data_IF_091351188665
#
_entry.id   IF_091351188665
#
_cell.length_a   1.000
_cell.length_b   1.000
_cell.length_c   1.000
_cell.angle_alpha   90.00
_cell.angle_beta   90.00
_cell.angle_gamma   90.00
#
_symmetry.space_group_name_H-M   'P 1'
#
loop_
_entity.id
_entity.type
_entity.pdbx_description
1 polymer ?
#
# COMPACT_ATOMS: atom_id res chain seq x y z
N UNK A 1 5.27 -6.29 26.31
CA UNK A 1 4.15 -6.89 25.52
C UNK A 1 2.60 -6.62 25.69
N UNK A 2 1.74 -7.01 27.27
CA UNK A 2 0.99 -6.77 27.40
C UNK A 2 0.03 -5.89 26.76
N UNK A 3 0.63 -4.50 27.25
CA UNK A 3 0.50 -3.40 26.86
C UNK A 3 0.04 -3.15 25.30
N UNK A 4 0.59 -3.01 24.40
CA UNK A 4 0.65 -3.44 22.98
C UNK A 4 0.13 -4.21 22.64
N UNK A 5 -0.30 -5.19 22.94
CA UNK A 5 -1.72 -6.00 22.77
C UNK A 5 -2.90 -5.74 23.42
N UNK A 6 -3.32 -4.85 24.18
CA UNK A 6 -4.46 -3.92 24.43
C UNK A 6 -4.45 -2.74 23.74
N UNK A 7 -3.33 -2.00 23.40
CA UNK A 7 -3.49 -1.59 22.49
C UNK A 7 -4.33 -1.41 21.14
N UNK A 8 -3.59 -2.64 20.07
CA UNK A 8 -3.94 -3.05 19.13
C UNK A 8 -5.89 -3.46 18.92
N UNK A 9 -5.93 -3.71 20.14
CA UNK A 9 -7.47 -4.17 20.14
C UNK A 9 -8.37 -2.46 20.63
N UNK A 10 -8.08 -1.70 20.88
CA UNK A 10 -8.44 -0.83 21.09
C UNK A 10 -8.36 -0.21 19.66
N UNK A 11 -7.17 0.44 19.20
CA UNK A 11 -7.02 1.03 18.07
C UNK A 11 -7.80 0.22 16.68
N UNK A 12 -8.42 -1.60 16.93
CA UNK A 12 -9.06 -1.88 16.09
C UNK A 12 -10.94 -1.48 16.63
N UNK A 13 -10.97 -1.26 17.52
CA UNK A 13 -12.79 -0.96 17.77
C UNK A 13 -12.33 0.74 17.76
N UNK A 14 -11.52 1.13 17.57
CA UNK A 14 -11.44 3.04 17.14
C UNK A 14 -11.47 2.89 15.43
N UNK A 15 -11.25 2.06 14.84
CA UNK A 15 -11.47 1.91 13.45
C UNK A 15 -13.68 1.89 13.06
N UNK A 16 -14.22 2.32 12.10
CA UNK A 16 -15.67 2.96 12.13
C UNK A 16 -15.90 1.10 11.49
N UNK A 17 -17.52 1.52 11.79
CA UNK A 17 -17.49 0.01 11.16
C UNK A 17 -18.39 -0.29 10.15
N UNK A 18 -18.29 0.94 9.52
CA UNK A 18 -18.27 1.41 8.02
C UNK A 18 -18.15 2.76 7.37
N UNK A 19 -17.26 2.81 5.88
CA UNK A 19 -17.15 4.59 5.30
C UNK A 19 -18.46 4.70 5.15
N UNK A 20 -19.56 5.33 6.33
CA UNK A 20 -20.66 5.96 5.72
C UNK A 20 -19.68 7.49 5.45
N UNK A 21 -21.00 8.11 4.51
CA UNK A 21 -20.51 9.18 3.87
C UNK A 21 -19.09 9.86 3.19
N UNK A 22 -18.11 9.03 2.63
CA UNK A 22 -17.60 9.09 1.31
C UNK A 22 -17.88 8.53 0.17
N UNK A 23 -18.16 9.91 -0.23
CA UNK A 23 -18.94 9.97 -2.09
C UNK A 23 -17.81 9.01 -2.74
N UNK A 24 -18.29 8.17 -3.19
CA UNK A 24 -17.24 7.32 -4.36
C UNK A 24 -17.35 8.00 -5.54
N UNK A 25 -16.25 8.61 -6.54
CA UNK A 25 -16.21 8.18 -7.70
C UNK A 25 -16.37 9.87 -8.67
N UNK A 26 -14.74 10.92 -8.62
CA UNK A 26 -14.86 11.63 -9.21
C UNK A 26 -14.46 12.06 -10.56
N UNK A 27 -15.12 12.16 -11.36
CA UNK A 27 -14.74 11.70 -12.46
C UNK A 27 -14.04 12.68 -13.89
N UNK A 28 -13.48 13.57 -12.68
CA UNK A 28 -12.74 14.53 -13.50
C UNK A 28 -11.00 13.85 -13.47
N UNK A 29 -10.60 13.18 -12.64
CA UNK A 29 -9.23 12.06 -12.31
C UNK A 29 -9.17 11.57 -13.60
N UNK A 30 -9.92 11.03 -14.31
CA UNK A 30 -9.73 10.44 -15.31
C UNK A 30 -9.13 11.32 -16.80
N UNK A 31 -8.84 12.54 -16.51
CA UNK A 31 -9.19 13.63 -17.92
C UNK A 31 -7.80 14.19 -17.01
N UNK A 32 -6.91 14.18 -15.83
CA UNK A 32 -5.68 14.40 -15.76
C UNK A 32 -4.43 14.11 -16.87
N UNK A 33 -3.93 14.57 -17.93
CA UNK A 33 -3.05 14.25 -18.45
C UNK A 33 -1.53 14.36 -18.10
N UNK A 34 -1.48 15.10 -17.18
CA UNK A 34 0.47 14.43 -16.37
C UNK A 34 -0.18 14.17 -14.68
N UNK A 35 0.71 13.74 -13.86
CA UNK A 35 1.07 13.64 -12.81
C UNK A 35 0.84 14.84 -11.69
N UNK A 36 1.81 15.93 -12.79
CA UNK A 36 1.11 16.96 -11.58
C UNK A 36 -0.29 18.00 -11.73
N UNK A 37 -0.66 17.14 -12.87
CA UNK A 37 -2.06 17.49 -12.59
C UNK A 37 -3.49 16.85 -12.06
N UNK A 38 -3.17 15.49 -11.65
CA UNK A 38 -3.21 14.88 -10.77
C UNK A 38 -3.61 15.48 -9.30
N UNK A 39 -2.00 15.93 -8.81
CA UNK A 39 -1.90 16.75 -7.81
C UNK A 39 -2.81 17.93 -7.40
N UNK A 40 -2.87 18.35 -8.67
CA UNK A 40 -3.49 19.75 -8.50
C UNK A 40 -5.10 19.95 -8.21
N UNK A 41 -5.62 18.52 -9.09
CA UNK A 41 -6.91 18.42 -8.75
C UNK A 41 -7.37 17.98 -7.80
N UNK A 42 -6.51 16.56 -6.45
CA UNK A 42 -6.29 16.59 -5.38
C UNK A 42 -6.28 18.09 -4.39
N UNK A 43 -5.67 18.81 -4.47
CA UNK A 43 -5.68 20.08 -3.99
C UNK A 43 -6.94 20.34 -4.11
N UNK A 44 -7.54 20.76 -4.59
CA UNK A 44 -8.44 21.73 -5.00
C UNK A 44 -9.74 21.35 -4.38
N UNK A 45 -9.46 20.01 -3.86
CA UNK A 45 -10.75 19.34 -3.66
C UNK A 45 -11.01 18.96 -1.86
N UNK A 46 -12.12 19.61 -1.55
CA UNK A 46 -12.18 19.51 0.16
C UNK A 46 -12.91 17.66 0.26
N UNK A 47 -12.62 16.94 -0.25
CA UNK A 47 -13.25 15.54 -0.63
C UNK A 47 -11.89 14.35 0.17
N UNK A 48 -11.92 13.62 0.86
CA UNK A 48 -10.99 13.28 1.69
C UNK A 48 -10.69 12.06 0.35
N UNK A 49 -11.81 11.87 -0.12
CA UNK A 49 -11.97 10.72 -1.05
C UNK A 49 -10.84 10.83 -2.69
N UNK A 50 -10.61 11.90 -2.90
CA UNK A 50 -9.96 12.91 -3.50
C UNK A 50 -8.83 12.93 -3.15
N UNK A 51 -8.02 12.85 -2.12
CA UNK A 51 -7.08 13.08 -1.51
C UNK A 51 -6.41 11.66 -1.47
N UNK A 52 -7.25 10.81 -1.02
CA UNK A 52 -6.75 9.35 -1.30
C UNK A 52 -6.67 9.19 -2.44
N UNK A 53 -7.50 8.91 -3.69
CA UNK A 53 -7.09 8.83 -5.09
C UNK A 53 -5.62 9.97 -5.68
N UNK A 54 -5.38 10.88 -4.91
CA UNK A 54 -4.46 12.12 -5.65
C UNK A 54 -2.77 11.25 -4.52
N UNK A 55 -2.86 10.01 -3.87
CA UNK A 55 -1.23 9.68 -3.30
C UNK A 55 -1.72 8.70 -3.94
N UNK A 56 -2.76 7.45 -4.31
CA UNK A 56 -2.41 6.24 -5.23
C UNK A 56 -1.23 7.24 -6.70
N UNK A 57 -2.61 7.71 -7.24
CA UNK A 57 -2.40 8.14 -8.73
C UNK A 57 -1.08 9.32 -8.57
N UNK A 58 -0.64 9.76 -7.65
CA UNK A 58 1.30 10.56 -7.50
C UNK A 58 1.82 8.97 -7.34
N UNK A 59 2.26 8.48 -6.06
CA UNK A 59 3.16 7.41 -5.87
C UNK A 59 3.70 6.16 -6.74
N UNK A 60 2.09 5.46 -7.60
CA UNK A 60 2.47 4.84 -8.71
C UNK A 60 3.43 5.48 -9.92
N UNK A 61 3.18 6.62 -10.40
CA UNK A 61 3.79 7.10 -11.43
C UNK A 61 5.39 7.65 -11.10
N UNK A 62 5.66 7.58 -9.55
CA UNK A 62 6.99 8.11 -8.85
C UNK A 62 7.47 6.75 -9.02
N UNK A 63 6.82 5.78 -8.52
CA UNK A 63 7.35 4.65 -8.16
C UNK A 63 7.79 4.08 -9.58
N UNK A 64 6.52 3.68 -10.55
CA UNK A 64 7.05 3.09 -11.75
C UNK A 64 8.49 3.80 -12.95
N UNK A 65 8.43 5.51 -12.30
CA UNK A 65 9.45 5.92 -13.32
C UNK A 65 10.64 6.07 -12.90
N UNK A 66 10.60 5.35 -11.39
CA UNK A 66 12.30 5.23 -11.48
C UNK A 66 12.77 4.04 -11.56
N UNK A 67 12.37 3.04 -12.53
CA UNK A 67 12.50 1.86 -12.93
C UNK A 67 13.09 2.52 -14.54
N UNK A 68 13.04 3.09 -15.17
CA UNK A 68 13.49 4.19 -15.85
C UNK A 68 14.50 5.28 -15.52
N UNK A 69 15.39 5.47 -16.77
CA UNK A 69 16.70 5.91 -16.68
C UNK A 69 16.25 7.76 -16.46
N UNK A 70 15.88 7.94 -15.26
CA UNK A 70 16.06 9.15 -14.90
C UNK A 70 17.23 9.71 -14.51
N UNK A 71 18.21 10.70 -15.49
CA UNK A 71 19.65 10.86 -14.92
C UNK A 71 19.34 11.68 -13.96
N UNK A 72 20.62 11.26 -12.77
CA UNK A 72 21.09 12.32 -12.27
C UNK A 72 19.65 13.35 -10.94
N UNK A 73 19.79 14.38 -11.03
CA UNK A 73 19.16 15.17 -9.65
C UNK A 73 17.38 14.88 -10.08
N UNK A 74 17.04 14.76 -11.44
CA UNK A 74 16.05 13.91 -11.17
C UNK A 74 15.37 12.54 -10.98
N UNK A 75 16.36 11.88 -10.72
CA UNK A 75 16.08 10.74 -9.93
C UNK A 75 16.09 10.93 -8.17
N UNK A 76 16.85 11.60 -7.62
CA UNK A 76 17.30 12.28 -6.77
C UNK A 76 16.07 12.84 -6.16
N UNK A 77 15.20 13.73 -6.68
CA UNK A 77 13.94 14.29 -6.62
C UNK A 77 12.77 13.20 -6.40
N UNK A 78 12.83 13.00 -7.42
CA UNK A 78 11.71 11.52 -7.85
C UNK A 78 11.72 10.80 -6.70
N UNK A 79 13.38 10.27 -5.91
CA UNK A 79 13.19 9.13 -4.77
C UNK A 79 12.67 10.26 -3.58
N UNK A 80 13.12 11.02 -3.59
CA UNK A 80 12.30 11.93 -2.42
C UNK A 80 11.18 12.46 -2.44
N UNK A 81 10.43 12.78 -3.63
CA UNK A 81 8.94 12.45 -3.37
C UNK A 81 8.66 11.24 -3.34
N UNK A 82 9.15 10.21 -3.66
CA UNK A 82 8.49 8.80 -3.15
C UNK A 82 8.43 8.93 -1.94
N UNK A 83 9.40 8.83 -1.12
CA UNK A 83 9.71 8.39 -0.36
C UNK A 83 8.92 9.45 0.58
N UNK A 84 9.08 10.96 0.59
CA UNK A 84 7.76 11.74 1.71
C UNK A 84 6.32 11.66 1.04
N UNK A 85 6.24 10.89 -0.13
CA UNK A 85 4.65 10.82 -0.24
C UNK A 85 4.20 9.36 0.18
N UNK A 86 5.37 8.45 0.36
CA UNK A 86 4.99 7.07 1.19
C UNK A 86 4.75 7.59 2.77
N UNK A 87 5.68 8.48 3.37
CA UNK A 87 5.20 8.84 4.82
C UNK A 87 4.09 9.48 4.89
N UNK A 88 3.52 10.85 3.91
CA UNK A 88 2.33 11.46 3.78
C UNK A 88 1.49 10.01 3.68
N UNK A 89 1.01 9.47 2.77
CA UNK A 89 0.32 8.05 2.71
C UNK A 89 0.50 7.69 3.84
N UNK A 90 0.99 7.37 4.84
CA UNK A 90 0.96 6.26 6.12
C UNK A 90 -0.06 6.97 6.93
N UNK A 91 0.32 8.76 7.34
CA UNK A 91 -0.58 9.43 7.85
C UNK A 91 -1.77 9.41 7.66
N UNK A 92 -2.36 10.12 6.39
CA UNK A 92 -3.54 10.33 5.75
C UNK A 92 -4.07 9.11 5.54
N UNK A 93 -3.43 8.53 5.19
CA UNK A 93 -4.58 6.92 5.22
C UNK A 93 -5.09 6.21 6.00
N UNK A 94 -4.82 5.95 6.93
CA UNK A 94 -4.52 5.63 8.54
C UNK A 94 -5.93 6.84 9.04
N UNK A 95 -5.48 7.92 9.14
CA UNK A 95 -6.40 8.91 9.29
C UNK A 95 -7.98 8.82 8.58
N UNK A 96 -7.85 8.32 7.13
CA UNK A 96 -9.01 8.02 6.60
C UNK A 96 -9.81 7.17 7.15
N UNK A 97 -8.87 5.69 7.07
CA UNK A 97 -9.61 4.61 7.29
C UNK A 97 -10.07 4.69 9.01
N UNK A 98 -9.32 5.72 10.09
CA UNK A 98 -10.48 5.88 11.16
C UNK A 98 -11.43 6.55 11.45
N UNK A 99 -11.63 7.43 10.19
CA UNK A 99 -12.90 8.62 9.61
C UNK A 99 -12.57 9.87 10.28
N UNK A 100 -11.13 9.45 10.24
CA UNK A 100 -10.58 11.53 10.84
C UNK A 100 -9.76 11.69 9.74
N UNK A 101 -9.63 12.01 8.45
CA UNK A 101 -8.79 12.42 7.40
C UNK A 101 -7.88 13.46 7.55
N UNK A 102 -6.70 13.69 7.52
CA UNK A 102 -5.74 14.73 7.89
C UNK A 102 -5.44 15.44 6.55
N UNK A 103 -6.55 16.03 5.72
CA UNK A 103 -6.38 16.42 4.45
C UNK A 103 -5.16 17.44 4.51
N UNK A 104 -4.81 18.17 5.22
CA UNK A 104 -3.46 19.16 5.50
C UNK A 104 -2.65 18.69 5.17
N UNK A 105 -2.20 17.46 5.40
CA UNK A 105 -0.85 17.09 5.77
C UNK A 105 -0.67 16.72 4.39
N UNK A 106 -1.62 16.19 3.63
CA UNK A 106 -1.34 16.41 1.93
C UNK A 106 -0.97 17.79 1.40
N UNK A 107 -2.11 18.12 1.90
CA UNK A 107 -1.84 19.74 0.96
C UNK A 107 -0.43 20.58 1.38
N UNK A 108 -0.13 20.33 2.41
CA UNK A 108 1.09 20.85 2.87
C UNK A 108 2.58 20.55 2.39
N UNK A 109 2.13 18.95 2.32
CA UNK A 109 3.39 17.96 1.46
C UNK A 109 3.61 18.92 -0.36
N UNK A 110 2.16 18.90 -0.61
CA UNK A 110 2.11 19.29 -1.70
C UNK A 110 2.51 20.83 -1.94
N UNK A 111 2.25 21.42 -1.55
CA UNK A 111 2.98 22.68 -1.02
C UNK A 111 4.56 22.92 -1.50
N UNK A 112 5.35 22.10 -0.29
CA UNK A 112 6.54 21.92 0.09
C UNK A 112 7.25 21.36 -1.51
N UNK A 113 6.74 20.52 -1.84
CA UNK A 113 6.68 19.91 -3.01
C UNK A 113 6.74 19.84 -4.33
N UNK A 114 6.08 21.29 -4.59
CA UNK A 114 5.72 21.70 -6.09
C UNK A 114 6.54 21.81 -7.09
N UNK A 115 7.80 22.20 -6.25
CA UNK A 115 9.13 22.92 -7.15
C UNK A 115 9.61 21.75 -7.87
N UNK A 116 9.89 20.71 -7.02
CA UNK A 116 10.28 19.10 -7.06
C UNK A 116 9.28 18.31 -8.19
N UNK A 117 8.42 18.37 -7.54
CA UNK A 117 7.02 18.06 -8.71
C UNK A 117 7.20 18.41 -10.16
N UNK A 118 7.03 20.29 -10.50
CA UNK A 118 7.25 20.26 -11.63
C UNK A 118 8.82 19.90 -12.42
N UNK A 119 10.15 19.77 -11.76
CA UNK A 119 11.12 19.28 -12.26
C UNK A 119 11.40 18.38 -13.18
N UNK A 120 10.55 17.31 -12.26
CA UNK A 120 9.96 15.67 -12.77
C UNK A 120 9.05 15.80 -13.76
N UNK A 121 7.90 17.02 -13.90
CA UNK A 121 6.97 16.62 -14.92
C UNK A 121 7.34 16.65 -16.36
N UNK A 122 6.54 16.02 -17.18
CA UNK A 122 6.46 15.56 -18.06
C UNK A 122 7.55 13.73 -18.70
N UNK A 123 7.83 13.19 -17.47
CA UNK A 123 7.71 11.80 -17.34
C UNK A 123 7.38 10.89 -17.72
N UNK A 124 7.53 10.38 -19.09
CA UNK A 124 6.65 8.65 -19.11
C UNK A 124 6.07 8.09 -18.05
N UNK A 125 5.25 7.78 -17.90
CA UNK A 125 4.70 6.89 -16.92
C UNK A 125 3.15 6.27 -17.78
N UNK A 126 2.91 4.76 -17.40
CA UNK A 126 1.83 4.04 -17.68
C UNK A 126 0.90 4.25 -16.72
N UNK A 127 0.26 4.88 -16.81
CA UNK A 127 -1.10 5.16 -15.59
C UNK A 127 -2.02 3.27 -15.21
N UNK A 128 -1.83 3.44 -14.34
CA UNK A 128 -2.89 1.95 -13.87
C UNK A 128 -3.65 2.23 -13.33
N UNK A 129 -4.87 1.93 -14.10
CA UNK A 129 -6.20 2.21 -13.49
C UNK A 129 -6.03 1.15 -11.71
N UNK A 130 -6.77 1.65 -10.71
CA UNK A 130 -7.02 1.24 -9.38
C UNK A 130 -7.63 -0.64 -9.25
N UNK A 131 -7.34 -1.14 -8.89
CA UNK A 131 -8.43 -2.30 -8.62
C UNK A 131 -9.35 -1.46 -7.70
N UNK A 132 -9.24 -0.91 -6.23
CA UNK A 132 -10.84 -0.67 -5.57
C UNK A 132 -11.17 0.51 -6.47
N UNK A 133 -10.59 1.60 -7.87
CA UNK A 133 -11.54 2.12 -8.30
C UNK A 133 -12.82 1.35 -9.60
N UNK A 134 -12.55 0.18 -9.48
CA UNK A 134 -13.48 -0.96 -10.25
C UNK A 134 -14.80 -0.74 -9.35
N UNK A 135 -16.08 -0.07 -9.57
CA UNK A 135 -16.65 -0.14 -8.64
C UNK A 135 -18.11 -1.03 -9.13
N UNK A 136 -17.58 -1.31 -10.95
CA UNK A 136 -18.69 -2.22 -11.11
C UNK A 136 -18.15 -3.59 -11.35
N UNK A 137 -16.95 -4.18 -10.50
CA UNK A 137 -16.95 -5.42 -10.86
C UNK A 137 -16.82 -5.96 -9.19
N UNK A 138 -18.10 -6.81 -9.16
CA UNK A 138 -18.19 -7.22 -7.27
C UNK A 138 -16.90 -7.99 -6.93
N UNK A 139 -16.02 -8.25 -7.57
CA UNK A 139 -14.80 -9.29 -7.61
C UNK A 139 -13.28 -8.61 -7.39
N UNK A 140 -13.71 -6.90 -7.64
CA UNK A 140 -12.60 -6.12 -7.06
C UNK A 140 -13.00 -5.44 -5.47
N UNK A 141 -11.62 -5.15 -4.54
CA UNK A 141 -11.35 -5.02 -3.39
C UNK A 141 -12.25 -3.41 -3.78
N UNK A 142 -13.12 -3.51 -2.45
CA UNK A 142 -13.49 -1.94 -2.02
C UNK A 142 -12.67 -1.43 -1.01
N UNK A 143 -13.24 0.28 -0.49
CA UNK A 143 -12.45 1.22 0.52
C UNK A 143 -13.07 0.55 1.11
N UNK A 144 -14.14 -0.21 1.98
CA UNK A 144 -14.58 -0.80 3.21
C UNK A 144 -14.24 -2.56 3.16
N UNK A 145 -13.38 -3.31 2.09
CA UNK A 145 -12.97 -4.39 2.29
C UNK A 145 -11.44 -4.24 2.93
N UNK A 146 -10.40 -2.98 2.74
CA UNK A 146 -9.56 -2.75 2.85
C UNK A 146 -9.76 -2.31 4.47
N UNK A 147 -10.97 -1.37 4.94
CA UNK A 147 -11.55 -1.40 6.48
C UNK A 147 -11.83 -2.57 7.39
N UNK A 148 -12.25 -3.18 6.94
CA UNK A 148 -12.50 -4.87 7.26
C UNK A 148 -11.42 -5.64 7.42
N UNK A 149 -10.45 -5.69 6.74
CA UNK A 149 -9.13 -6.19 6.57
C UNK A 149 -8.03 -5.41 7.50
N UNK A 150 -7.98 -3.88 7.58
CA UNK A 150 -7.12 -3.26 8.75
C UNK A 150 -7.86 -3.71 9.92
N UNK A 151 -9.00 -3.39 10.52
CA UNK A 151 -9.77 -4.32 11.13
C UNK A 151 -9.48 -5.13 12.07
N UNK A 152 -9.65 -6.56 11.11
CA UNK A 152 -9.40 -8.15 11.73
C UNK A 152 -8.36 -8.17 11.61
N UNK A 153 -7.05 -7.63 11.08
CA UNK A 153 -5.78 -7.28 11.09
C UNK A 153 -5.17 -6.78 12.52
N UNK A 154 -5.47 -5.79 13.12
CA UNK A 154 -5.16 -5.64 14.09
C UNK A 154 -5.87 -6.40 15.34
N UNK A 155 -7.12 -6.82 15.02
CA UNK A 155 -7.90 -7.50 16.06
C UNK A 155 -7.29 -8.99 16.34
N UNK A 156 -6.64 -9.33 15.11
CA UNK A 156 -6.20 -10.44 15.13
C UNK A 156 -4.30 -10.58 15.90
N UNK A 157 -3.84 -9.45 15.36
CA UNK A 157 -2.92 -8.76 16.14
C UNK A 157 -2.92 -8.87 17.77
N UNK A 158 -3.43 -8.55 18.39
CA UNK A 158 -4.18 -8.16 19.69
C UNK A 158 -4.51 -9.83 20.29
N UNK A 159 -4.65 -10.67 19.60
CA UNK A 159 -5.16 -11.90 19.93
C UNK A 159 -3.98 -12.63 20.17
N UNK A 160 -2.66 -12.20 19.47
CA UNK A 160 -1.59 -13.21 19.80
C UNK A 160 -1.20 -13.31 18.43
N UNK A 161 -1.62 -13.07 16.68
CA UNK A 161 -0.92 -13.08 15.76
C UNK A 161 0.20 -12.07 16.09
N UNK A 162 1.28 -12.73 15.43
CA UNK A 162 2.56 -12.37 15.42
C UNK A 162 2.50 -11.05 15.05
N UNK A 163 3.35 -9.80 15.25
CA UNK A 163 3.37 -8.15 15.12
C UNK A 163 4.37 -8.30 14.23
N UNK A 164 4.33 -7.73 12.78
CA UNK A 164 5.02 -7.50 11.63
C UNK A 164 6.01 -6.65 12.77
N UNK A 165 7.81 -6.58 12.03
CA UNK A 165 8.67 -6.13 12.13
C UNK A 165 9.04 -4.77 10.86
N UNK A 166 8.65 -5.52 9.39
CA UNK A 166 8.39 -5.31 8.30
C UNK A 166 7.01 -5.53 7.77
N UNK A 167 6.66 -4.27 7.55
CA UNK A 167 5.20 -4.66 5.80
C UNK A 167 6.27 -4.39 4.50
N UNK A 168 5.92 -5.49 3.78
CA UNK A 168 6.31 -5.28 2.38
C UNK A 168 5.16 -5.34 1.09
N UNK A 169 4.62 -4.00 0.72
CA UNK A 169 3.47 -3.50 -0.24
C UNK A 169 3.63 -4.24 -2.07
N UNK A 170 2.64 -5.35 -2.31
CA UNK A 170 3.12 -5.64 -3.34
C UNK A 170 2.72 -4.58 -4.22
N UNK A 171 3.46 -3.77 -5.26
CA UNK A 171 3.18 -2.50 -5.63
C UNK A 171 2.31 -2.56 -6.73
N UNK A 172 1.54 -2.21 -7.50
CA UNK A 172 1.56 -0.70 -6.93
C UNK A 172 -0.24 -0.91 -5.53
N UNK A 173 -0.95 -1.48 -6.56
CA UNK A 173 -2.43 -1.58 -5.52
C UNK A 173 -2.07 -1.77 -4.00
N UNK A 174 -1.22 -2.37 -3.75
CA UNK A 174 -1.17 -2.56 -1.86
C UNK A 174 -0.99 -1.40 -1.60
N UNK A 175 -0.39 -0.20 -1.82
CA UNK A 175 -0.50 1.21 -1.43
C UNK A 175 -1.54 1.54 -0.37
N UNK A 176 -2.29 1.37 -0.56
CA UNK A 176 -3.89 1.99 0.33
C UNK A 176 -4.11 1.12 1.19
N UNK A 177 -2.87 -0.11 1.45
CA UNK A 177 -3.66 -0.91 2.78
C UNK A 177 -2.21 -0.77 3.28
N UNK A 178 -1.08 -1.13 2.55
CA UNK A 178 0.13 -1.35 3.66
C UNK A 178 0.58 -0.12 4.38
N UNK A 179 0.35 1.38 3.42
CA UNK A 179 0.81 2.43 4.40
C UNK A 179 0.04 2.64 5.35
N UNK A 180 -1.25 2.32 5.41
CA UNK A 180 -2.15 2.57 6.67
C UNK A 180 -1.60 1.73 7.95
N UNK A 181 -1.77 0.33 7.70
CA UNK A 181 -1.57 -0.66 8.62
C UNK A 181 0.20 -0.65 9.23
N UNK A 182 1.26 -0.48 8.31
CA UNK A 182 2.21 0.57 8.88
C UNK A 182 1.94 1.28 9.87
N UNK A 183 1.38 1.96 9.90
CA UNK A 183 1.08 3.61 10.57
C UNK A 183 0.55 2.92 11.57
N UNK A 184 -0.22 1.97 12.06
CA UNK A 184 -1.13 1.68 13.16
C UNK A 184 -0.47 0.53 13.65
N UNK A 185 0.41 -0.55 12.77
CA UNK A 185 1.18 -1.31 13.69
C UNK A 185 3.04 -0.42 14.11
N UNK A 186 2.86 0.20 13.86
CA UNK A 186 4.31 1.35 14.31
C UNK A 186 5.53 0.48 13.58
N UNK A 187 5.38 -0.01 12.20
CA UNK A 187 6.02 -0.70 11.70
C UNK A 187 7.14 -0.15 10.46
N UNK A 188 7.98 -0.12 10.47
CA UNK A 188 9.13 -0.32 8.66
C UNK A 188 7.93 -0.67 7.52
N UNK A 189 8.13 0.32 6.47
CA UNK A 189 7.31 -0.33 4.91
C UNK A 189 8.32 0.11 3.87
N UNK A 190 8.01 -1.35 3.05
CA UNK A 190 8.87 -0.54 1.42
C UNK A 190 7.52 -1.71 0.52
N UNK A 191 8.36 -1.51 -0.65
CA UNK A 191 7.74 -1.95 -1.59
C UNK A 191 8.39 -2.84 -2.83
N UNK A 192 7.89 -3.51 -3.30
CA UNK A 192 8.17 -4.84 -4.43
C UNK A 192 7.11 -4.88 -5.20
N UNK A 193 7.32 -4.82 -6.87
CA UNK A 193 6.47 -4.92 -7.61
C UNK A 193 6.89 -5.90 -8.54
N UNK A 194 6.02 -7.28 -8.77
CA UNK A 194 6.34 -8.13 -9.98
C UNK A 194 5.02 -7.74 -10.90
N UNK A 195 5.63 -7.98 -12.40
CA UNK A 195 4.91 -7.96 -13.53
C UNK A 195 5.80 -9.42 -14.26
N UNK A 196 4.34 -9.63 -15.10
CA UNK A 196 4.74 -10.99 -15.27
C UNK A 196 5.70 -10.72 -17.17
N UNK A 197 5.51 -9.49 -17.44
CA UNK A 197 6.16 -8.77 -18.24
C UNK A 197 7.46 -9.00 -18.08
N UNK A 198 7.99 -8.20 -17.20
CA UNK A 198 9.30 -7.60 -16.90
C UNK A 198 10.01 -8.21 -15.40
N UNK A 199 9.35 -9.15 -15.10
CA UNK A 199 9.69 -9.84 -13.28
C UNK A 199 9.94 -9.05 -12.56
N UNK A 200 10.37 -9.38 -11.35
CA UNK A 200 10.13 -8.53 -9.99
C UNK A 200 10.89 -7.14 -10.04
N UNK A 201 10.72 -6.26 -9.51
CA UNK A 201 11.33 -5.17 -9.60
C UNK A 201 11.43 -4.49 -8.45
N UNK A 202 11.87 -3.48 -8.19
CA UNK A 202 12.41 -3.00 -6.98
C UNK A 202 13.05 -2.05 -7.06
N UNK A 203 12.98 -0.78 -6.44
CA UNK A 203 13.74 0.50 -6.29
C UNK A 203 15.16 0.20 -6.11
N UNK A 204 16.36 0.34 -6.58
CA UNK A 204 17.85 0.19 -6.66
C UNK A 204 17.78 0.61 -5.57
N UNK A 205 17.60 1.69 -4.75
CA UNK A 205 18.21 2.76 -3.74
C UNK A 205 17.26 1.97 -2.62
N UNK A 206 16.48 1.14 -2.84
CA UNK A 206 15.80 0.95 -1.98
C UNK A 206 15.52 -0.95 -1.36
N UNK A 207 16.76 -1.39 -2.35
CA UNK A 207 17.08 -2.71 -2.24
C UNK A 207 17.91 -3.35 -0.94
N UNK A 208 18.66 -1.80 -0.49
CA UNK A 208 19.24 -2.00 0.75
C UNK A 208 18.95 -2.02 2.00
N UNK A 209 17.46 -1.12 2.15
CA UNK A 209 16.71 -1.01 3.09
C UNK A 209 16.22 -2.30 3.48
N UNK A 210 14.85 -2.71 1.71
CA UNK A 210 14.30 -3.75 2.26
C UNK A 210 15.37 -5.15 2.66
N UNK A 211 16.85 -5.15 2.01
CA UNK A 211 17.23 -6.37 2.98
C UNK A 211 17.44 -6.54 4.58
N UNK A 212 17.60 -5.37 4.88
CA UNK A 212 18.26 -4.88 6.51
C UNK A 212 16.77 -4.85 7.42
N UNK A 213 15.77 -4.62 6.59
CA UNK A 213 14.68 -4.94 7.57
C UNK A 213 13.82 -5.87 7.17
N UNK A 214 14.54 -7.17 6.23
CA UNK A 214 13.82 -8.31 6.17
C UNK A 214 14.73 -9.48 6.92
N UNK A 215 16.10 -8.98 7.42
CA UNK A 215 16.85 -10.80 7.60
C UNK A 215 16.78 -10.35 8.89
N UNK A 216 16.06 -11.89 9.51
CA UNK A 216 15.93 -11.97 11.01
C UNK A 216 14.71 -11.09 11.38
N UNK A 217 13.99 -10.55 10.22
CA UNK A 217 12.52 -10.01 11.37
C UNK A 217 11.27 -10.92 10.64
N UNK A 218 10.36 -10.38 11.27
CA UNK A 218 8.72 -10.83 11.11
C UNK A 218 8.65 -9.88 9.60
N UNK A 219 8.14 -11.10 8.61
CA UNK A 219 7.93 -9.61 7.26
C UNK A 219 6.35 -10.30 6.87
N UNK A 220 5.10 -8.97 6.79
CA UNK A 220 4.08 -9.21 6.05
C UNK A 220 4.25 -9.00 4.30
N UNK A 221 3.94 -9.70 3.63
CA UNK A 221 3.83 -9.36 2.36
C UNK A 221 2.42 -8.80 2.24
N UNK A 222 2.39 -7.52 1.94
CA UNK A 222 0.77 -7.22 1.40
C UNK A 222 0.47 -6.91 0.10
N UNK A 223 -1.11 -7.36 -0.54
CA UNK A 223 -1.33 -7.36 -2.16
C UNK A 223 -2.63 -6.82 -1.39
N UNK A 224 -3.18 -6.23 -2.81
CA UNK A 224 -4.75 -5.49 -2.76
C UNK A 224 -5.49 -6.43 -3.52
N UNK A 225 -5.61 -7.76 -4.03
CA UNK A 225 -6.65 -8.77 -4.41
C UNK A 225 -5.21 -9.86 -5.04
N UNK A 226 -5.76 -11.08 -4.08
CA UNK A 226 -4.46 -12.56 -4.46
C UNK A 226 -5.69 -12.59 -5.71
N UNK A 227 -5.33 -12.94 -6.29
CA UNK A 227 -5.78 -13.70 -8.37
C UNK A 227 -5.18 -15.01 -8.43
N UNK A 228 -4.22 -15.14 -8.32
CA UNK A 228 -3.30 -16.97 -8.68
C UNK A 228 -2.43 -16.70 -7.97
N UNK A 229 -2.36 -15.71 -6.66
CA UNK A 229 -1.25 -15.84 -6.14
C UNK A 229 0.23 -16.04 -6.84
N UNK A 230 0.55 -15.74 -8.36
CA UNK A 230 1.72 -15.34 -8.77
C UNK A 230 2.09 -14.23 -7.96
N UNK A 231 2.40 -13.14 -8.27
CA UNK A 231 2.42 -11.76 -8.12
C UNK A 231 3.13 -11.77 -6.36
N UNK A 232 2.59 -12.06 -5.76
CA UNK A 232 2.39 -12.47 -3.80
C UNK A 232 3.46 -13.62 -3.65
N UNK A 233 3.57 -14.54 -4.83
CA UNK A 233 4.60 -15.88 -4.64
C UNK A 233 5.50 -15.20 -4.89
N UNK A 234 5.97 -14.48 -5.83
CA UNK A 234 6.95 -14.04 -6.57
C UNK A 234 7.48 -13.06 -5.29
N UNK A 235 7.06 -12.00 -4.43
CA UNK A 235 7.41 -10.98 -4.06
C UNK A 235 8.04 -11.54 -2.88
N UNK A 236 7.04 -12.97 -2.12
CA UNK A 236 7.09 -13.72 -0.92
C UNK A 236 8.62 -14.73 -0.95
N UNK A 237 9.15 -14.84 -2.36
CA UNK A 237 10.03 -15.43 -2.45
C UNK A 237 11.56 -14.97 -2.94
N UNK A 238 11.03 -14.12 -3.22
CA UNK A 238 12.19 -12.56 -2.96
C UNK A 238 12.72 -11.94 -2.07
N UNK A 239 11.71 -11.67 -1.07
CA UNK A 239 11.56 -11.40 0.66
C UNK A 239 12.33 -12.90 1.28
N UNK A 240 12.03 -13.40 1.19
CA UNK A 240 12.21 -14.91 2.08
C UNK A 240 13.49 -15.54 1.59
N UNK A 241 14.13 -14.95 0.28
CA UNK A 241 15.91 -14.73 0.19
C UNK A 241 16.62 -14.39 0.89
N UNK A 242 16.20 -13.23 1.46
CA UNK A 242 16.78 -12.60 2.74
C UNK A 242 16.94 -12.89 3.97
N UNK A 243 16.14 -13.92 4.40
CA UNK A 243 16.40 -14.82 5.55
C UNK A 243 15.54 -14.03 6.78
N UNK A 244 14.45 -13.99 6.12
CA UNK A 244 13.27 -13.55 7.77
C UNK A 244 13.66 -14.28 8.59
N UNK A 245 13.09 -13.91 9.84
CA UNK A 245 12.65 -14.68 11.37
C UNK A 245 11.29 -15.86 10.72
N UNK A 246 10.15 -14.97 10.02
CA UNK A 246 9.09 -15.21 9.61
C UNK A 246 8.68 -14.71 8.49
N UNK A 247 7.55 -15.34 7.40
CA UNK A 247 7.37 -14.41 6.45
C UNK A 247 5.73 -14.91 5.61
N UNK A 248 4.87 -14.18 6.48
CA UNK A 248 3.21 -14.65 5.90
C UNK A 248 3.35 -13.63 4.20
N UNK A 249 1.94 -13.54 3.98
CA UNK A 249 1.07 -13.03 2.81
C UNK A 249 0.06 -12.91 3.46
N UNK A 250 -0.67 -11.32 3.01
CA UNK A 250 -1.76 -11.07 3.43
C UNK A 250 -2.74 -9.92 2.30
N UNK A 251 -4.38 -9.99 2.55
CA UNK A 251 -4.74 -9.44 1.58
C UNK A 251 -5.90 -9.28 1.39
N UNK A 252 -6.74 -7.73 1.98
CA UNK A 252 -8.64 -8.44 2.06
C UNK A 252 -9.05 -9.00 1.02
N UNK A 253 -8.48 -9.34 -0.46
CA UNK A 253 -9.68 -9.84 -1.50
C UNK A 253 -9.02 -10.88 -1.42
N UNK A 254 -9.28 -12.37 -1.71
CA UNK A 254 -8.44 -13.67 -2.10
C UNK A 254 -9.73 -14.13 -3.46
N UNK A 255 -9.31 -14.91 -4.91
CA UNK A 255 -10.25 -15.01 -5.25
C UNK A 255 -9.33 -16.92 -5.92
N UNK A 256 -10.38 -17.78 -5.63
CA UNK A 256 -9.82 -18.97 -5.05
C UNK A 256 -9.09 -19.96 -6.33
N UNK A 257 -8.68 -20.63 -5.75
CA UNK A 257 -7.72 -22.23 -6.22
C UNK A 257 -6.49 -21.61 -6.51
N UNK A 258 -5.65 -21.94 -5.34
CA UNK A 258 -4.46 -21.77 -5.26
C UNK A 258 -3.83 -23.30 -4.09
N UNK A 259 -2.62 -23.94 -4.69
CA UNK A 259 -2.00 -23.85 -3.83
C UNK A 259 -1.24 -23.61 -2.59
N UNK A 260 -1.91 -23.59 -1.46
CA UNK A 260 -1.26 -22.32 -0.74
C UNK A 260 -1.69 -22.70 0.89
N UNK A 261 -0.65 -22.88 1.94
CA UNK A 261 -1.42 -23.33 3.40
C UNK A 261 -2.00 -21.82 3.77
N UNK A 262 -2.87 -21.86 3.58
CA UNK A 262 -4.04 -21.13 4.38
C UNK A 262 -4.06 -20.77 5.77
N UNK A 263 -3.39 -20.10 6.55
CA UNK A 263 -3.38 -20.14 7.91
C UNK A 263 -4.45 -19.76 8.77
N UNK A 264 -5.18 -18.46 7.69
CA UNK A 264 -6.92 -18.56 8.40
C UNK A 264 -7.48 -18.14 6.96
N UNK A 265 -8.66 -18.95 7.12
CA UNK A 265 -9.60 -19.31 5.93
C UNK A 265 -10.48 -17.83 5.31
N UNK A 266 -11.62 -18.77 4.13
CA UNK A 266 -11.54 -17.56 3.48
C UNK A 266 -12.93 -17.16 3.87
N UNK A 267 -12.80 -15.74 4.32
CA UNK A 267 -13.93 -14.95 5.22
C UNK A 267 -13.38 -13.47 4.34
N UNK A 268 -14.17 -13.01 3.58
CA UNK A 268 -14.12 -11.58 2.98
C UNK A 268 -13.46 -10.74 4.11
N UNK A 269 -12.29 -10.23 3.97
CA UNK A 269 -11.73 -9.09 4.76
C UNK A 269 -10.60 -9.43 5.71
N UNK A 270 -9.90 -10.85 5.54
CA UNK A 270 -8.84 -11.13 6.22
C UNK A 270 -8.37 -12.41 5.60
N UNK A 271 -7.34 -12.28 4.73
CA UNK A 271 -6.67 -13.64 4.33
C UNK A 271 -5.03 -13.62 4.30
N UNK A 272 -4.74 -14.75 5.47
CA UNK A 272 -3.67 -14.78 5.52
C UNK A 272 -3.24 -16.30 4.79
N UNK A 273 -1.72 -15.63 4.01
CA UNK A 273 -1.08 -16.93 3.58
C UNK A 273 -0.02 -17.77 3.99
N UNK A 274 0.42 -18.21 3.85
CA UNK A 274 1.81 -19.07 3.82
C UNK A 274 2.45 -19.86 2.71
N UNK A 275 3.69 -19.45 2.44
CA UNK A 275 4.70 -20.26 1.59
C UNK A 275 4.59 -21.83 1.77
N UNK A 276 4.21 -22.82 0.73
CA UNK A 276 4.07 -23.99 1.14
C UNK A 276 5.99 -24.04 0.89
N UNK A 277 6.53 -25.01 1.84
CA UNK A 277 7.58 -25.50 1.68
C UNK A 277 7.77 -26.08 0.50
N UNK A 278 8.32 -26.16 -0.15
CA UNK A 278 8.88 -27.12 -1.86
C UNK A 278 9.71 -28.05 -0.82
N UNK A 279 9.38 -29.50 -0.70
CA UNK A 279 10.15 -30.90 -0.61
C UNK A 279 11.14 -30.39 -1.33
#
# INVERSE_FOLDING_TARGET
MPAMKSDLREKARLLPADLRDVTVYNHEYRQAGSFYAFAKLAKESSEPDAVRHGIFYLWQPLFDGLFWELPGERRERALGLLDSLTAVGRTFLSGYYQGSPQNAVFNEWLEASESDLSAIDGMSYRRRQRNLDRSDDPDMPTPDDVLVFLRRFLQAAGDGVEIPDYLVGCACGATEIAMPLAEMLECNIGFVKFSKDSGLKVVPEHVAAINENTTGKKVISVEDIVRSGENMTMVMRYLHSYGPLSLIGAAPCYQKELDWEMAIGPKKGLNILRLKKKD
#
